data_IF_639335806769
#
_entry.id   IF_639335806769
#
_cell.length_a   1.000
_cell.length_b   1.000
_cell.length_c   1.000
_cell.angle_alpha   90.00
_cell.angle_beta   90.00
_cell.angle_gamma   90.00
#
_symmetry.space_group_name_H-M   'P 1'
#
loop_
_entity.id
_entity.type
_entity.pdbx_description
1 polymer ?
#
# COMPACT_ATOMS: atom_id res chain seq x y z
N UNK A 1 15.79 54.56 -22.75
CA UNK A 1 16.83 54.03 -22.14
C UNK A 1 16.60 53.38 -20.98
N UNK A 2 16.50 52.47 -20.85
CA UNK A 2 15.45 51.50 -19.59
C UNK A 2 16.55 51.28 -18.22
N UNK A 3 15.43 51.71 -17.36
CA UNK A 3 16.06 51.62 -15.95
C UNK A 3 16.28 50.44 -15.18
N UNK A 4 17.69 49.69 -15.41
CA UNK A 4 18.18 49.03 -14.45
C UNK A 4 17.49 48.83 -13.18
N UNK A 5 16.84 47.76 -13.16
CA UNK A 5 16.62 46.93 -11.80
C UNK A 5 17.94 46.97 -10.46
N UNK A 6 17.73 47.84 -9.90
CA UNK A 6 18.82 48.18 -8.82
C UNK A 6 19.18 46.90 -8.14
N UNK A 7 20.26 46.26 -7.66
CA UNK A 7 20.86 45.35 -7.19
C UNK A 7 20.09 45.15 -5.75
N UNK A 8 19.68 46.46 -5.08
CA UNK A 8 18.83 46.59 -4.09
C UNK A 8 17.33 45.86 -3.90
N UNK A 9 16.93 46.03 -5.15
CA UNK A 9 15.22 44.76 -4.97
C UNK A 9 15.76 43.84 -4.94
N UNK A 10 16.57 43.39 -6.00
CA UNK A 10 16.93 42.20 -6.52
C UNK A 10 16.96 41.18 -4.67
N UNK A 11 17.88 41.69 -4.27
CA UNK A 11 18.04 41.33 -2.30
C UNK A 11 16.44 41.07 -1.43
N UNK A 12 15.60 42.04 -1.63
CA UNK A 12 14.52 42.23 -1.26
C UNK A 12 13.55 40.92 -1.37
N UNK A 13 13.82 40.80 -2.58
CA UNK A 13 12.64 40.05 -3.27
C UNK A 13 13.20 38.14 -2.80
N UNK A 14 14.44 38.26 -2.97
CA UNK A 14 15.71 36.99 -2.74
C UNK A 14 15.28 36.83 -1.44
N UNK A 15 15.13 37.31 -0.46
CA UNK A 15 14.82 37.36 1.10
C UNK A 15 13.35 37.12 1.79
N UNK A 16 12.65 37.86 0.73
CA UNK A 16 11.16 36.99 1.02
C UNK A 16 10.61 36.01 0.32
N UNK A 17 11.08 35.62 -1.13
CA UNK A 17 11.26 34.23 -1.96
C UNK A 17 11.81 32.72 -0.71
N UNK A 18 12.98 33.24 -0.05
CA UNK A 18 13.33 32.20 1.34
C UNK A 18 12.88 32.54 2.26
N UNK A 19 12.07 32.73 2.82
CA UNK A 19 11.31 33.36 4.09
C UNK A 19 10.13 32.69 4.00
N UNK A 20 9.22 32.81 2.58
CA UNK A 20 8.24 32.04 2.08
C UNK A 20 8.68 30.40 1.92
N UNK A 21 9.33 30.36 1.05
CA UNK A 21 9.75 29.30 1.05
C UNK A 21 10.07 28.40 3.15
N UNK A 22 10.18 28.95 3.45
CA UNK A 22 10.67 28.40 4.91
C UNK A 22 9.98 28.18 5.58
N UNK A 23 8.20 28.99 5.55
CA UNK A 23 7.20 29.11 5.92
C UNK A 23 6.53 27.96 5.86
N UNK A 24 6.42 27.95 4.38
CA UNK A 24 5.70 26.92 3.45
C UNK A 24 6.45 25.53 4.37
N UNK A 25 7.64 25.13 3.97
CA UNK A 25 9.14 23.78 4.45
C UNK A 25 8.40 23.49 6.00
N UNK A 26 8.00 24.35 6.21
CA UNK A 26 8.18 24.27 8.01
C UNK A 26 6.34 23.80 8.22
N UNK A 27 5.67 24.56 7.15
CA UNK A 27 4.58 24.14 7.55
C UNK A 27 3.92 22.93 6.96
N UNK A 28 4.59 22.56 5.64
CA UNK A 28 5.01 20.61 5.22
C UNK A 28 5.42 20.06 5.95
N UNK A 29 6.40 20.29 7.20
CA UNK A 29 6.89 19.50 7.63
C UNK A 29 6.29 19.13 8.88
N UNK A 30 5.63 19.83 9.34
CA UNK A 30 4.38 19.90 10.63
C UNK A 30 3.07 19.13 9.94
N UNK A 31 2.38 19.44 8.57
CA UNK A 31 1.41 18.49 7.98
C UNK A 31 1.80 17.28 8.47
N UNK A 32 3.03 16.86 7.42
CA UNK A 32 3.70 15.81 7.44
C UNK A 32 3.60 14.93 8.40
N UNK A 33 4.21 15.60 9.69
CA UNK A 33 4.62 14.98 10.83
C UNK A 33 2.66 14.34 11.61
N UNK A 34 2.02 15.72 11.28
CA UNK A 34 1.06 15.28 11.84
C UNK A 34 -0.15 13.94 11.48
N UNK A 35 0.05 14.02 9.87
CA UNK A 35 0.01 13.02 8.82
C UNK A 35 0.43 11.43 9.07
N UNK A 36 1.48 11.92 9.46
CA UNK A 36 1.77 10.48 9.71
C UNK A 36 1.69 9.65 11.48
N UNK A 37 2.27 10.43 12.08
CA UNK A 37 1.24 10.34 13.66
C UNK A 37 -0.08 9.56 13.53
N UNK A 38 -0.89 10.54 12.49
CA UNK A 38 -2.31 9.71 12.43
C UNK A 38 -2.68 8.77 11.54
N UNK A 39 -1.59 8.13 10.77
CA UNK A 39 -1.28 7.16 9.76
C UNK A 39 -1.05 6.29 10.55
N UNK A 40 0.28 5.89 11.55
CA UNK A 40 0.49 5.61 12.48
C UNK A 40 -0.36 5.00 13.73
N UNK A 41 -1.39 5.67 13.93
CA UNK A 41 -2.61 6.13 14.68
C UNK A 41 -3.53 5.28 14.24
N UNK A 42 -4.08 5.26 12.85
CA UNK A 42 -4.96 4.39 11.97
C UNK A 42 -4.35 2.75 11.89
N UNK A 43 -2.92 3.39 11.52
CA UNK A 43 -2.44 1.75 11.44
C UNK A 43 -2.93 0.86 12.24
N UNK A 44 -2.41 1.12 13.50
CA UNK A 44 -2.74 0.65 14.90
C UNK A 44 -3.99 0.13 14.83
N UNK A 45 -5.08 1.23 14.61
CA UNK A 45 -6.30 0.74 14.62
C UNK A 45 -6.85 -0.17 13.69
N UNK A 46 -6.67 0.27 12.83
CA UNK A 46 -6.82 -1.07 11.37
C UNK A 46 -6.53 -2.48 11.76
N UNK A 47 -5.33 -2.36 12.50
CA UNK A 47 -4.89 -4.05 12.95
C UNK A 47 -5.35 -4.70 14.24
N UNK A 48 -6.16 -3.76 15.15
CA UNK A 48 -7.12 -4.22 15.79
C UNK A 48 -8.02 -4.45 15.20
N UNK A 49 -8.72 -3.92 14.18
CA UNK A 49 -10.20 -4.32 13.52
C UNK A 49 -10.23 -5.35 12.24
N UNK A 50 -9.03 -5.28 11.92
CA UNK A 50 -9.09 -6.02 10.49
C UNK A 50 -7.55 -7.10 10.89
N UNK A 51 -7.76 -8.59 10.33
CA UNK A 51 -6.78 -9.13 10.55
C UNK A 51 -6.89 -10.40 9.29
N UNK A 52 -5.87 -9.98 8.80
CA UNK A 52 -5.44 -10.18 7.20
C UNK A 52 -4.24 -11.52 7.55
N UNK A 53 -4.85 -12.80 7.02
CA UNK A 53 -4.44 -13.67 7.27
C UNK A 53 -3.75 -14.41 5.73
N UNK A 54 -2.08 -14.93 5.14
CA UNK A 54 -1.96 -15.15 4.31
C UNK A 54 -2.50 -16.56 4.42
N UNK A 55 -3.32 -17.25 3.24
CA UNK A 55 -3.89 -19.14 3.58
C UNK A 55 -3.03 -20.05 2.54
N UNK A 56 -2.51 -19.19 1.26
CA UNK A 56 -1.84 -19.94 0.53
C UNK A 56 -1.79 -18.94 -0.67
N UNK A 57 -0.83 -19.44 -1.53
CA UNK A 57 -0.12 -19.48 -3.05
C UNK A 57 -0.52 -20.55 -4.24
N UNK A 58 -0.39 -20.06 -5.55
CA UNK A 58 -0.91 -20.81 -6.43
C UNK A 58 -0.18 -20.22 -7.64
N UNK A 59 0.76 -20.58 -8.25
CA UNK A 59 1.40 -20.45 -9.51
C UNK A 59 0.43 -21.42 -10.65
N UNK A 60 -0.33 -20.20 -11.57
CA UNK A 60 -0.51 -20.99 -12.72
C UNK A 60 0.09 -20.68 -13.83
N UNK A 61 0.83 -21.43 -14.89
CA UNK A 61 1.78 -21.43 -15.51
C UNK A 61 0.79 -20.88 -16.87
N UNK A 62 1.36 -20.06 -17.54
CA UNK A 62 0.76 -20.05 -19.30
C UNK A 62 0.14 -21.48 -19.90
N UNK A 63 -0.96 -22.01 -20.19
CA UNK A 63 -1.58 -23.15 -20.68
C UNK A 63 -1.85 -22.24 -22.52
N UNK A 64 -1.23 -22.33 -23.20
CA UNK A 64 -2.14 -21.89 -24.36
C UNK A 64 -2.69 -22.82 -25.30
N UNK A 65 -3.15 -24.27 -24.59
CA UNK A 65 -4.19 -25.42 -25.26
C UNK A 65 -4.92 -25.33 -24.51
N UNK A 66 -4.98 -24.70 -23.51
CA UNK A 66 -6.31 -24.19 -22.88
C UNK A 66 -6.33 -22.89 -22.95
N UNK A 67 -5.85 -21.67 -23.60
CA UNK A 67 -6.30 -20.66 -23.90
C UNK A 67 -6.10 -19.46 -22.56
N UNK A 68 -5.05 -19.76 -21.82
CA UNK A 68 -4.15 -19.41 -21.00
C UNK A 68 -3.08 -18.67 -21.59
N UNK A 69 -2.84 -17.76 -21.81
CA UNK A 69 -1.71 -17.18 -22.17
C UNK A 69 -0.62 -16.32 -21.60
N UNK A 70 -0.90 -16.41 -20.36
CA UNK A 70 -0.07 -15.29 -19.40
C UNK A 70 0.36 -16.01 -18.12
N UNK A 71 0.80 -16.09 -17.29
CA UNK A 71 1.42 -16.93 -16.07
C UNK A 71 0.89 -16.03 -15.03
N UNK A 72 0.15 -16.12 -13.61
CA UNK A 72 -0.51 -15.91 -12.93
C UNK A 72 -0.06 -16.61 -11.58
N UNK A 73 0.00 -15.56 -11.08
CA UNK A 73 0.35 -15.79 -9.64
C UNK A 73 -1.06 -15.52 -8.80
N UNK A 74 -1.96 -16.67 -7.96
CA UNK A 74 -2.70 -16.23 -7.74
C UNK A 74 -2.52 -16.68 -5.83
N UNK A 75 -3.05 -15.48 -5.30
CA UNK A 75 -3.06 -15.54 -3.56
C UNK A 75 -4.15 -15.81 -2.97
N UNK A 76 -4.23 -16.57 -1.80
CA UNK A 76 -5.60 -16.49 -1.09
C UNK A 76 -5.34 -15.91 0.32
N UNK A 77 -6.52 -15.18 0.95
CA UNK A 77 -5.91 -14.36 1.98
C UNK A 77 -7.64 -14.20 2.75
N UNK A 78 -7.29 -15.05 4.07
CA UNK A 78 -7.94 -14.75 4.94
C UNK A 78 -8.38 -13.39 5.46
N UNK A 79 -9.26 -12.52 5.32
CA UNK A 79 -9.66 -11.28 5.96
C UNK A 79 -10.91 -11.35 6.89
N UNK A 80 -10.34 -10.86 7.98
CA UNK A 80 -11.48 -11.06 9.81
C UNK A 80 -11.33 -9.87 9.81
N UNK A 81 -12.73 -9.33 10.14
CA UNK A 81 -13.11 -8.41 11.01
C UNK A 81 -13.35 -8.34 12.23
N UNK A 82 -12.82 -8.35 12.88
CA UNK A 82 -12.29 -8.27 14.38
C UNK A 82 -13.10 -6.93 15.35
N UNK A 83 -13.34 -6.35 14.34
CA UNK A 83 -14.07 -4.80 14.52
C UNK A 83 -15.67 -5.27 15.17
N UNK A 84 -16.13 -3.75 15.53
CA UNK A 84 -17.50 -3.91 15.97
C UNK A 84 -18.59 -3.68 14.50
N UNK A 85 -17.66 -2.69 13.91
CA UNK A 85 -18.15 -2.15 12.62
C UNK A 85 -18.13 -3.32 11.22
N UNK A 86 -19.60 -3.41 10.21
CA UNK A 86 -19.07 -3.66 8.98
C UNK A 86 -18.54 -2.93 7.87
N UNK A 87 -17.30 -4.27 7.29
CA UNK A 87 -16.70 -3.29 6.28
C UNK A 87 -17.35 -3.58 4.88
N UNK A 88 -16.79 -2.50 4.61
CA UNK A 88 -17.48 -2.60 2.81
C UNK A 88 -16.03 -2.77 1.56
N UNK A 89 -14.53 -2.41 1.98
CA UNK A 89 -13.95 -2.79 1.70
C UNK A 89 -12.39 -2.64 2.03
N UNK A 90 -11.53 -3.88 2.08
CA UNK A 90 -10.02 -3.39 2.57
C UNK A 90 -9.08 -3.29 1.63
N UNK A 91 -7.98 -2.25 1.56
CA UNK A 91 -6.82 -1.97 0.84
C UNK A 91 -5.67 -2.77 1.94
N UNK A 92 -4.75 -3.32 1.24
CA UNK A 92 -3.48 -3.49 2.34
C UNK A 92 -2.21 -4.06 1.34
N UNK A 93 -1.43 -4.12 1.95
CA UNK A 93 -0.21 -4.47 1.29
C UNK A 93 0.76 -5.65 1.90
N UNK A 94 0.49 -7.40 0.62
CA UNK A 94 1.59 -8.16 1.12
C UNK A 94 2.66 -7.84 0.83
N UNK A 95 3.61 -8.29 1.79
CA UNK A 95 5.03 -7.94 1.35
C UNK A 95 5.22 -9.38 1.72
N UNK A 96 6.53 -10.39 0.72
CA UNK A 96 6.64 -11.31 0.58
C UNK A 96 8.59 -11.11 1.00
N UNK A 97 8.69 -11.83 2.05
CA UNK A 97 10.36 -11.54 2.50
C UNK A 97 10.99 -13.10 1.96
N UNK A 98 11.85 -13.41 1.44
CA UNK A 98 12.56 -14.18 1.76
C UNK A 98 13.27 -14.78 2.99
N UNK A 99 13.93 -16.46 3.56
CA UNK A 99 14.24 -16.18 5.07
C UNK A 99 15.52 -15.52 5.35
N UNK A 100 16.08 -14.80 4.49
CA UNK A 100 17.34 -13.85 4.44
C UNK A 100 16.47 -12.13 5.37
N UNK A 101 15.13 -12.09 5.13
CA UNK A 101 14.63 -11.00 5.58
C UNK A 101 13.98 -9.93 4.46
N UNK A 102 14.77 -10.48 3.37
CA UNK A 102 14.54 -9.49 2.48
C UNK A 102 13.73 -9.12 1.29
N UNK A 103 13.00 -8.37 0.99
CA UNK A 103 11.88 -8.05 0.09
C UNK A 103 12.16 -8.49 -0.91
N UNK A 104 11.32 -9.30 -1.24
CA UNK A 104 11.41 -10.45 -2.68
C UNK A 104 10.22 -9.96 -3.66
N UNK A 105 8.87 -9.39 -2.81
CA UNK A 105 8.09 -8.95 -3.65
C UNK A 105 7.27 -7.97 -2.90
N UNK A 106 6.69 -7.04 -3.56
CA UNK A 106 5.42 -6.33 -2.75
C UNK A 106 3.79 -6.31 -3.62
N UNK A 107 3.11 -6.29 -3.09
CA UNK A 107 1.69 -6.24 -4.22
C UNK A 107 0.67 -5.48 -2.87
N UNK A 108 0.41 -4.98 -3.84
CA UNK A 108 -1.31 -4.37 -3.37
C UNK A 108 -2.25 -5.08 -3.28
N UNK A 109 -3.10 -5.11 -2.23
CA UNK A 109 -4.47 -6.07 -2.07
C UNK A 109 -5.42 -5.17 -1.93
N UNK A 110 -6.55 -5.04 -2.81
CA UNK A 110 -7.58 -4.45 -2.60
C UNK A 110 -8.96 -5.23 -3.11
N UNK A 111 -9.74 -5.66 -1.94
CA UNK A 111 -10.72 -6.74 -1.31
C UNK A 111 -11.63 -5.60 -1.29
N UNK A 112 -12.72 -5.81 -2.26
CA UNK A 112 -14.14 -4.83 -2.26
C UNK A 112 -15.21 -5.91 -1.60
N UNK A 113 -15.05 -6.52 -1.04
CA UNK A 113 -16.44 -7.64 -0.05
C UNK A 113 -16.94 -6.76 1.26
N UNK A 114 -17.98 -7.02 1.14
CA UNK A 114 -18.55 -6.36 2.95
C UNK A 114 -18.96 -7.94 3.97
N UNK A 115 -18.05 -7.32 4.49
CA UNK A 115 -17.05 -8.55 6.13
C UNK A 115 -18.42 -7.67 7.46
N UNK A 116 -19.40 -8.56 7.38
CA UNK A 116 -19.74 -8.43 8.99
C UNK A 116 -18.95 -8.48 10.01
N UNK A 117 -19.20 -7.54 10.84
CA UNK A 117 -18.25 -7.30 12.39
C UNK A 117 -18.38 -9.25 13.01
N UNK A 118 -17.31 -9.24 13.80
CA UNK A 118 -16.89 -11.07 13.78
C UNK A 118 -16.76 -11.80 12.67
N UNK A 119 -16.71 -11.48 11.74
CA UNK A 119 -16.99 -12.54 10.26
C UNK A 119 -15.59 -12.35 9.78
N UNK A 120 -15.60 -13.93 8.68
CA UNK A 120 -14.30 -13.61 8.25
C UNK A 120 -14.55 -14.01 6.65
N UNK A 121 -13.94 -13.67 5.46
CA UNK A 121 -14.14 -13.71 4.20
C UNK A 121 -12.76 -14.27 3.63
N UNK A 122 -12.93 -15.46 2.99
CA UNK A 122 -11.84 -15.51 1.60
C UNK A 122 -11.71 -14.69 0.90
N UNK A 123 -10.81 -13.59 0.23
CA UNK A 123 -10.26 -13.32 -0.49
C UNK A 123 -9.04 -13.94 -1.62
N UNK A 124 -9.49 -14.20 -2.92
CA UNK A 124 -8.30 -14.81 -3.77
C UNK A 124 -8.04 -13.46 -4.69
N UNK A 125 -6.72 -13.05 -4.77
CA UNK A 125 -6.30 -12.25 -5.80
C UNK A 125 -5.41 -12.94 -6.56
N UNK A 126 -5.26 -12.42 -7.93
CA UNK A 126 -4.88 -13.04 -8.94
C UNK A 126 -3.92 -11.76 -9.63
N UNK A 127 -1.89 -11.83 -9.72
CA UNK A 127 -1.37 -11.10 -10.35
C UNK A 127 -0.59 -11.65 -11.62
N UNK A 128 -0.79 -11.06 -12.44
CA UNK A 128 0.25 -11.52 -13.87
C UNK A 128 1.47 -11.40 -13.47
N UNK A 129 2.15 -12.11 -13.79
CA UNK A 129 3.42 -12.58 -13.28
C UNK A 129 4.57 -12.47 -14.87
N UNK A 130 5.19 -11.49 -14.55
CA UNK A 130 6.29 -11.53 -16.04
C UNK A 130 7.74 -12.25 -15.91
N UNK A 131 7.91 -13.17 -16.59
CA UNK A 131 8.71 -14.02 -16.75
C UNK A 131 10.14 -13.20 -16.95
N UNK A 132 10.39 -12.46 -17.46
CA UNK A 132 11.42 -11.28 -17.99
C UNK A 132 11.64 -10.89 -16.74
N UNK A 133 10.94 -10.44 -15.74
CA UNK A 133 10.97 -9.95 -14.87
C UNK A 133 12.09 -10.44 -13.90
N UNK A 134 13.09 -9.94 -12.99
CA UNK A 134 13.88 -10.46 -12.02
C UNK A 134 12.69 -10.79 -11.15
N UNK A 135 12.16 -9.66 -9.92
CA UNK A 135 11.18 -9.70 -9.14
C UNK A 135 10.29 -10.89 -8.84
N UNK A 136 9.76 -10.34 -10.37
CA UNK A 136 8.93 -11.94 -10.29
C UNK A 136 9.27 -13.55 -11.14
N UNK A 137 10.51 -13.49 -11.22
CA UNK A 137 10.62 -14.85 -11.59
C UNK A 137 11.70 -15.30 -9.64
N UNK A 138 11.94 -14.08 -8.84
CA UNK A 138 11.84 -14.63 -7.50
C UNK A 138 10.84 -15.15 -7.04
N UNK A 139 9.76 -14.30 -7.35
CA UNK A 139 7.98 -14.89 -6.88
C UNK A 139 7.71 -16.42 -7.41
N UNK A 140 8.10 -16.74 -8.46
CA UNK A 140 7.87 -18.13 -9.00
C UNK A 140 8.68 -19.16 -8.62
N UNK A 141 9.88 -18.42 -8.15
CA UNK A 141 11.22 -19.95 -7.47
C UNK A 141 10.63 -19.46 -5.71
N UNK A 142 9.61 -19.05 -5.36
CA UNK A 142 9.29 -19.26 -3.88
C UNK A 142 8.69 -20.67 -3.43
N UNK A 143 9.48 -21.75 -2.59
CA UNK A 143 9.03 -22.26 -2.67
C UNK A 143 8.37 -22.46 -1.14
N UNK A 144 7.32 -22.86 -1.38
CA UNK A 144 6.04 -23.04 0.18
C UNK A 144 6.78 -23.10 1.33
N UNK A 145 6.76 -22.20 2.80
CA UNK A 145 7.78 -22.46 3.77
C UNK A 145 9.22 -21.95 3.82
N UNK A 146 9.37 -21.14 2.55
CA UNK A 146 11.09 -21.08 2.11
C UNK A 146 10.98 -19.13 2.57
N UNK A 147 9.71 -18.37 3.00
CA UNK A 147 9.05 -16.96 2.74
C UNK A 147 8.46 -17.24 3.81
N UNK A 148 8.66 -15.62 4.59
CA UNK A 148 7.54 -14.89 5.32
C UNK A 148 6.62 -13.75 4.53
N UNK A 149 5.83 -14.04 5.20
CA UNK A 149 4.48 -12.68 4.30
C UNK A 149 4.24 -12.00 5.65
N UNK A 150 4.06 -11.02 4.83
CA UNK A 150 3.91 -10.02 6.00
C UNK A 150 2.74 -8.80 5.42
N UNK A 151 1.36 -9.06 6.08
CA UNK A 151 0.20 -8.66 5.58
C UNK A 151 -0.12 -7.29 6.31
N UNK A 152 -0.13 -6.36 5.88
CA UNK A 152 -0.70 -4.97 6.59
C UNK A 152 -1.71 -4.22 5.72
N UNK A 153 -2.37 -3.59 6.61
CA UNK A 153 -3.80 -3.24 6.08
C UNK A 153 -3.59 -1.92 6.24
N UNK A 154 -3.90 -1.07 4.42
CA UNK A 154 -3.51 0.32 5.02
C UNK A 154 -4.64 1.29 4.82
N UNK A 155 -5.55 0.89 4.35
CA UNK A 155 -6.88 1.62 4.34
C UNK A 155 -8.31 0.34 4.63
N UNK A 156 -9.52 1.18 5.67
CA UNK A 156 -10.51 -0.11 5.55
C UNK A 156 -11.58 1.72 5.03
N UNK A 157 -13.10 0.43 4.11
CA UNK A 157 -13.97 1.40 3.79
C UNK A 157 -15.03 0.98 4.82
N UNK A 158 -15.24 1.21 5.34
CA UNK A 158 -16.72 1.10 6.38
C UNK A 158 -17.65 1.32 5.55
N UNK A 159 -19.10 -0.02 6.01
CA UNK A 159 -20.16 0.66 5.01
C UNK A 159 -20.62 1.66 4.93
N UNK A 160 -20.49 2.60 6.02
CA UNK A 160 -21.48 3.87 6.12
C UNK A 160 -20.41 4.84 5.72
N UNK A 161 -19.73 4.53 5.06
CA UNK A 161 -19.02 5.32 3.91
C UNK A 161 -17.83 5.68 4.84
N UNK A 162 -17.43 5.95 5.78
CA UNK A 162 -16.13 6.28 6.39
C UNK A 162 -14.79 6.00 6.09
N UNK A 163 -13.80 5.70 5.80
CA UNK A 163 -12.67 5.36 5.85
C UNK A 163 -11.50 5.84 7.05
N UNK A 164 -10.91 4.37 7.46
CA UNK A 164 -9.67 4.56 8.26
C UNK A 164 -8.60 3.76 7.60
N UNK A 165 -7.31 4.88 7.61
CA UNK A 165 -6.14 5.19 6.99
C UNK A 165 -5.66 5.72 5.65
N UNK A 166 -4.52 5.65 5.62
CA UNK A 166 -4.44 6.43 3.90
C UNK A 166 -4.94 5.53 2.50
N UNK A 167 -5.48 5.88 2.36
CA UNK A 167 -5.63 5.39 0.70
C UNK A 167 -4.37 5.82 -0.27
N UNK A 168 -3.52 4.65 -0.27
CA UNK A 168 -2.45 5.02 -0.37
C UNK A 168 -1.97 6.03 -1.85
N UNK A 169 -2.32 6.97 -1.52
CA UNK A 169 -1.67 7.84 -2.79
C UNK A 169 -0.31 7.83 -3.00
N UNK A 170 -0.21 7.00 -4.55
CA UNK A 170 1.13 7.07 -5.21
C UNK A 170 1.62 7.99 -5.49
N UNK A 171 2.65 8.60 -4.80
CA UNK A 171 2.77 10.39 -5.94
C UNK A 171 3.26 10.03 -7.03
#
# INVERSE_FOLDING_TARGET
MPVGLTVGQAIDDQKKFVAQKAAEAAEQERLRKQIEDEKAAAAAELGKTVVLAFLGQKFVPADFMNGQYEDRFQVEIGVKNAGDRPIKGVKGDLIIKNTFGEVVGKTTLTIEETIAPGSQVTWTGSRKINKFDDDDKKLMGLEDGKFSTELRPTAVVYADGTTVGAPNHAE
#
